data_IF_931182636984
#
_entry.id   IF_931182636984
#
_cell.length_a   1.000
_cell.length_b   1.000
_cell.length_c   1.000
_cell.angle_alpha   90.00
_cell.angle_beta   90.00
_cell.angle_gamma   90.00
#
_symmetry.space_group_name_H-M   'P 1'
#
loop_
_entity.id
_entity.type
_entity.pdbx_description
1 polymer ?
#
# COMPACT_ATOMS: atom_id res chain seq x y z
N UNK A 1 11.67 8.10 8.48
CA UNK A 1 13.12 7.20 7.71
C UNK A 1 13.96 7.56 7.11
N UNK A 2 14.86 7.83 7.11
CA UNK A 2 15.84 9.01 6.62
C UNK A 2 16.75 8.40 6.11
N UNK A 3 17.02 6.38 5.55
CA UNK A 3 18.32 6.59 4.80
C UNK A 3 18.63 6.31 3.38
N UNK A 4 19.16 7.07 3.07
CA UNK A 4 19.62 7.93 1.61
C UNK A 4 19.50 6.61 0.58
N UNK A 5 19.90 5.48 0.87
CA UNK A 5 20.30 4.23 -0.34
C UNK A 5 18.98 3.54 -0.53
N UNK A 6 17.63 3.80 0.71
CA UNK A 6 16.27 3.04 0.59
C UNK A 6 14.97 3.78 -0.03
N UNK A 7 15.28 2.88 -1.42
CA UNK A 7 14.44 3.60 -2.61
C UNK A 7 12.69 2.95 -2.68
N UNK A 8 12.18 2.16 -1.43
CA UNK A 8 11.19 1.72 -1.60
C UNK A 8 10.80 0.97 -0.42
N UNK A 9 9.34 1.42 -0.03
CA UNK A 9 9.25 1.03 1.36
C UNK A 9 7.49 0.20 1.02
N UNK A 10 7.40 -0.61 2.33
CA UNK A 10 6.30 -1.30 2.31
C UNK A 10 6.10 -1.59 3.70
N UNK A 11 4.47 -1.38 3.87
CA UNK A 11 4.41 -1.11 5.52
C UNK A 11 2.95 -2.17 5.15
N UNK A 12 2.83 -2.63 6.85
CA UNK A 12 1.46 -3.48 7.20
C UNK A 12 1.02 -3.12 8.79
N UNK A 13 -0.10 -2.95 8.50
CA UNK A 13 -0.90 -2.41 10.38
C UNK A 13 -1.44 -3.79 10.72
N UNK A 14 -1.56 -4.21 11.99
CA UNK A 14 -2.62 -5.00 12.51
C UNK A 14 -3.13 -4.61 13.68
N UNK A 15 -4.23 -4.75 14.22
CA UNK A 15 -4.97 -4.33 15.40
C UNK A 15 -4.48 -5.87 16.23
N UNK A 16 -3.85 -5.66 17.48
CA UNK A 16 -3.31 -6.76 18.09
C UNK A 16 -4.19 -6.76 19.60
N UNK A 17 -4.65 -7.85 20.29
CA UNK A 17 -5.01 -7.07 21.76
C UNK A 17 -4.41 -7.15 22.22
N UNK A 18 -4.40 -6.33 23.66
CA UNK A 18 -3.42 -5.37 24.83
C UNK A 18 -2.92 -6.94 25.81
N UNK A 19 -1.55 -7.33 25.99
CA UNK A 19 -1.47 -8.46 26.33
C UNK A 19 -2.17 -8.70 28.20
N UNK A 20 -2.62 -7.44 28.49
CA UNK A 20 -3.02 -7.56 30.11
C UNK A 20 -4.46 -7.52 30.13
N UNK A 21 -5.19 -6.86 28.89
CA UNK A 21 -6.78 -6.56 28.86
C UNK A 21 -6.99 -6.35 27.23
N UNK A 22 -7.74 -8.05 27.19
CA UNK A 22 -8.33 -8.24 26.18
C UNK A 22 -9.35 -7.30 25.01
N UNK A 23 -9.94 -6.59 26.09
CA UNK A 23 -10.83 -5.78 26.02
C UNK A 23 -10.08 -4.53 25.05
N UNK A 24 -9.05 -4.06 25.23
CA UNK A 24 -8.19 -3.16 24.53
C UNK A 24 -7.59 -3.59 23.76
N UNK A 25 -7.22 -2.91 22.21
CA UNK A 25 -6.57 -3.31 21.30
C UNK A 25 -5.13 -2.13 21.07
N UNK A 26 -4.30 -2.44 20.32
CA UNK A 26 -2.91 -2.04 19.86
C UNK A 26 -2.91 -1.87 18.75
N UNK A 27 -2.44 -0.97 17.68
CA UNK A 27 -1.82 -1.64 16.52
C UNK A 27 -0.63 -1.84 16.44
N UNK A 28 -0.01 -2.42 15.97
CA UNK A 28 1.33 -3.03 15.02
C UNK A 28 1.36 -2.56 13.84
N UNK A 29 2.26 -1.54 13.25
CA UNK A 29 2.74 -1.02 12.32
C UNK A 29 4.30 -1.59 12.20
N UNK A 30 4.00 -2.25 10.75
CA UNK A 30 5.47 -2.87 10.65
C UNK A 30 6.04 -2.45 9.20
N UNK A 31 6.80 -1.96 8.88
CA UNK A 31 7.62 -1.26 7.59
C UNK A 31 9.13 -1.77 7.60
N UNK A 32 8.95 -2.01 6.02
CA UNK A 32 10.35 -2.71 5.58
C UNK A 32 11.08 -1.86 4.34
N UNK A 33 12.33 -1.84 4.24
CA UNK A 33 12.64 -0.45 3.43
C UNK A 33 13.67 -1.29 2.34
N UNK A 34 13.83 -1.00 1.22
CA UNK A 34 14.30 -1.90 0.00
C UNK A 34 15.61 -0.47 -0.50
N UNK A 35 16.59 -0.75 -0.93
CA UNK A 35 17.62 -1.74 -0.19
C UNK A 35 17.46 -1.87 1.27
N UNK A 36 17.67 -3.21 2.25
CA UNK A 36 17.73 -2.89 3.34
C UNK A 36 19.82 -2.93 4.00
N UNK A 37 19.98 -2.02 4.50
CA UNK A 37 21.02 -2.07 5.23
C UNK A 37 21.36 -3.15 6.19
N UNK A 38 22.57 -3.80 6.16
CA UNK A 38 22.58 -4.46 7.42
C UNK A 38 23.11 -3.82 9.09
N UNK A 39 24.16 -3.12 8.31
CA UNK A 39 25.04 -2.37 9.70
C UNK A 39 24.64 -1.28 9.99
N UNK A 40 23.85 -1.56 11.26
CA UNK A 40 23.20 -0.23 11.88
C UNK A 40 23.83 0.90 12.13
N UNK A 41 25.12 0.33 12.43
CA UNK A 41 25.87 1.62 12.57
C UNK A 41 26.97 2.62 11.82
N UNK A 42 26.22 2.75 10.37
CA UNK A 42 26.59 2.93 9.56
C UNK A 42 25.62 4.60 9.66
N UNK A 43 26.30 6.12 9.26
CA UNK A 43 25.31 7.31 8.66
C UNK A 43 24.11 6.95 8.23
N UNK A 44 22.95 7.32 8.07
CA UNK A 44 21.77 6.86 7.14
C UNK A 44 22.02 7.84 5.61
N UNK A 45 23.20 8.64 5.96
CA UNK A 45 23.12 9.43 5.13
C UNK A 45 24.55 10.04 4.96
N UNK A 46 24.82 10.78 3.10
CA UNK A 46 26.49 11.25 3.50
C UNK A 46 25.87 12.65 3.69
N UNK A 47 26.56 13.65 4.70
CA UNK A 47 26.66 15.26 4.76
C UNK A 47 27.04 15.78 3.39
N UNK A 48 26.24 16.58 3.30
CA UNK A 48 26.95 17.82 2.23
C UNK A 48 25.86 18.42 1.60
N UNK A 49 25.41 19.25 0.60
CA UNK A 49 24.90 19.87 -0.25
C UNK A 49 23.58 18.59 -1.08
N UNK A 50 22.33 19.43 -0.73
CA UNK A 50 21.03 18.60 -1.33
C UNK A 50 21.14 18.19 -2.66
N UNK A 51 21.13 17.10 -3.20
CA UNK A 51 21.49 16.21 -4.02
C UNK A 51 22.58 16.21 -5.20
N UNK A 52 23.61 16.93 -4.38
CA UNK A 52 25.32 16.74 -4.93
C UNK A 52 25.76 15.38 -5.26
N UNK A 53 25.09 14.70 -5.08
CA UNK A 53 25.15 13.40 -4.95
C UNK A 53 24.05 12.37 -5.77
N UNK A 54 23.30 12.46 -6.12
CA UNK A 54 22.28 12.27 -6.88
C UNK A 54 22.34 10.94 -8.12
N UNK A 55 21.91 9.69 -7.97
CA UNK A 55 22.90 8.92 -9.38
C UNK A 55 22.14 9.81 -10.45
N UNK A 56 22.88 8.92 -11.24
CA UNK A 56 22.38 9.16 -12.96
C UNK A 56 21.24 8.94 -13.41
N UNK A 57 20.51 9.81 -13.91
CA UNK A 57 19.27 9.94 -14.16
C UNK A 57 18.11 10.22 -13.53
N UNK A 58 18.38 10.65 -11.73
CA UNK A 58 17.83 10.93 -10.80
C UNK A 58 17.61 12.74 -10.56
N UNK A 59 16.62 13.24 -10.70
CA UNK A 59 16.01 14.85 -10.59
C UNK A 59 15.87 14.89 -9.26
N UNK A 60 16.53 16.26 -8.30
CA UNK A 60 16.00 16.82 -7.85
C UNK A 60 15.01 17.45 -7.11
N UNK A 61 14.22 16.54 -6.46
CA UNK A 61 12.62 17.42 -5.64
C UNK A 61 12.64 17.91 -4.21
N UNK A 62 12.28 18.37 -3.82
CA UNK A 62 12.50 18.78 -2.38
C UNK A 62 13.66 18.01 -1.83
N UNK A 63 14.55 18.88 -2.22
CA UNK A 63 15.62 18.27 -1.39
C UNK A 63 15.83 16.38 -1.13
N UNK A 64 15.51 15.81 -2.40
CA UNK A 64 15.81 14.60 -2.64
C UNK A 64 15.70 14.18 -3.78
N UNK A 65 16.65 12.73 -4.19
CA UNK A 65 16.52 12.43 -5.42
C UNK A 65 15.08 11.52 -5.64
N UNK A 66 14.65 11.68 -7.08
CA UNK A 66 13.57 11.46 -7.88
C UNK A 66 13.43 10.57 -9.31
N UNK A 67 12.91 9.14 -9.37
CA UNK A 67 13.61 8.95 -10.99
C UNK A 67 13.03 9.82 -11.69
N UNK A 68 12.94 9.84 -12.64
CA UNK A 68 12.05 10.41 -13.36
C UNK A 68 11.57 9.35 -14.73
N UNK A 69 11.73 8.50 -14.38
CA UNK A 69 10.63 7.21 -15.22
C UNK A 69 9.08 7.20 -15.50
N UNK A 70 8.69 6.89 -16.39
CA UNK A 70 7.13 6.84 -15.92
C UNK A 70 7.23 5.36 -15.77
N UNK A 71 6.58 5.35 -14.43
CA UNK A 71 5.94 4.18 -14.15
C UNK A 71 4.62 3.87 -14.89
N UNK A 72 5.18 2.98 -15.91
CA UNK A 72 4.09 2.24 -16.24
C UNK A 72 3.58 0.74 -15.55
N UNK A 73 3.04 1.28 -14.32
CA UNK A 73 1.94 0.44 -13.87
C UNK A 73 0.87 0.19 -14.37
N UNK A 74 1.04 -0.59 -15.57
CA UNK A 74 -0.03 -1.54 -15.77
C UNK A 74 -0.95 -1.77 -14.43
N UNK A 75 -1.73 -0.93 -13.86
CA UNK A 75 -3.11 -1.49 -13.19
C UNK A 75 -3.90 -1.69 -14.61
N UNK A 76 -3.55 -3.37 -14.42
CA UNK A 76 -5.11 -3.28 -15.28
C UNK A 76 -6.48 -3.38 -14.33
N UNK A 77 -6.34 -2.23 -14.39
CA UNK A 77 -7.49 -2.14 -13.62
C UNK A 77 -8.61 -3.19 -13.94
N UNK A 78 -9.22 -4.31 -13.67
CA UNK A 78 -9.88 -5.18 -13.71
C UNK A 78 -11.49 -4.66 -13.41
N UNK A 79 -12.06 -3.95 -14.24
CA UNK A 79 -12.94 -3.19 -14.26
C UNK A 79 -14.43 -3.93 -13.96
N UNK A 80 -14.54 -4.94 -12.71
CA UNK A 80 -15.62 -5.57 -12.27
C UNK A 80 -17.04 -4.86 -12.72
N UNK A 81 -17.61 -4.82 -13.61
CA UNK A 81 -19.00 -4.15 -14.22
C UNK A 81 -20.02 -4.75 -13.07
N UNK A 82 -20.59 -3.47 -12.51
CA UNK A 82 -21.67 -3.79 -11.35
C UNK A 82 -22.90 -3.77 -12.03
N UNK A 83 -22.71 -4.15 -13.33
CA UNK A 83 -24.35 -4.30 -14.18
C UNK A 83 -24.86 -5.51 -14.25
N UNK A 84 -23.97 -6.41 -13.83
CA UNK A 84 -23.80 -8.16 -14.00
C UNK A 84 -24.84 -8.63 -12.73
N UNK A 85 -24.13 -7.81 -11.79
CA UNK A 85 -25.02 -8.20 -10.11
C UNK A 85 -26.23 -7.78 -9.93
N UNK A 86 -26.62 -6.83 -10.46
CA UNK A 86 -28.02 -6.39 -10.29
C UNK A 86 -28.90 -7.14 -10.99
N UNK A 87 -28.78 -7.37 -12.45
CA UNK A 87 -29.57 -8.27 -12.92
C UNK A 87 -30.09 -9.30 -12.05
N UNK A 88 -28.80 -10.27 -11.52
CA UNK A 88 -29.71 -11.61 -11.28
C UNK A 88 -30.24 -11.69 -9.57
N UNK A 89 -29.87 -10.56 -8.61
CA UNK A 89 -30.44 -10.02 -7.91
C UNK A 89 -31.81 -10.14 -8.14
N UNK A 90 -32.32 -9.20 -8.83
CA UNK A 90 -33.78 -8.72 -9.31
C UNK A 90 -34.85 -10.28 -9.82
N UNK A 91 -33.97 -10.90 -10.34
CA UNK A 91 -34.38 -12.25 -10.77
C UNK A 91 -34.56 -13.28 -10.06
N UNK A 92 -33.70 -13.35 -8.94
CA UNK A 92 -33.88 -14.32 -7.42
C UNK A 92 -35.15 -13.90 -6.46
N UNK A 93 -35.42 -12.50 -6.66
CA UNK A 93 -36.19 -11.60 -5.75
C UNK A 93 -37.89 -12.06 -6.45
N UNK A 94 -37.72 -12.13 -7.23
CA UNK A 94 -39.03 -12.24 -7.97
C UNK A 94 -39.24 -13.82 -8.09
N UNK A 95 -38.36 -14.47 -8.21
CA UNK A 95 -39.05 -16.30 -8.54
C UNK A 95 -39.15 -16.26 -7.21
N UNK A 96 -38.41 -15.67 -6.14
CA UNK A 96 -38.75 -16.64 -4.59
C UNK A 96 -40.23 -15.96 -4.22
N UNK A 97 -40.66 -14.39 -4.52
CA UNK A 97 -41.56 -14.16 -4.53
C UNK A 97 -42.86 -14.97 -5.09
N UNK A 98 -42.60 -14.74 -6.93
CA UNK A 98 -43.69 -15.71 -6.95
C UNK A 98 -44.05 -17.17 -6.53
N UNK A 99 -43.05 -17.78 -5.76
CA UNK A 99 -43.07 -19.08 -5.05
C UNK A 99 -43.67 -19.26 -3.98
N UNK A 100 -43.72 -17.89 -3.07
CA UNK A 100 -44.93 -17.67 -1.78
C UNK A 100 -46.31 -17.08 -2.47
N UNK A 101 -46.42 -16.81 -3.43
CA UNK A 101 -47.54 -16.54 -3.68
C UNK A 101 -48.41 -17.79 -4.62
N UNK A 102 -48.15 -19.01 -4.94
CA UNK A 102 -48.56 -20.20 -4.95
C UNK A 102 -48.58 -21.24 -3.87
N UNK A 103 -48.10 -20.95 -2.76
CA UNK A 103 -48.56 -21.48 -1.74
C UNK A 103 -49.96 -20.41 -0.68
#
# INVERSE_FOLDING_TARGET
MVWATAAQVGCASRECPNGFDALKSRYALVCIYKPSEHSLAKRPYESGESCSRCPDGYRCQRNQCYEDKPTTTSIAMTTTSIGTVLSTIEVLISTTLLLHLLE
#
